data_IF_587864129369
#
_entry.id   IF_587864129369
#
_cell.length_a   1.000
_cell.length_b   1.000
_cell.length_c   1.000
_cell.angle_alpha   90.00
_cell.angle_beta   90.00
_cell.angle_gamma   90.00
#
_symmetry.space_group_name_H-M   'P 1'
#
loop_
_entity.id
_entity.type
_entity.pdbx_description
1 polymer ?
#
# COMPACT_ATOMS: atom_id res chain seq x y z
N UNK A 1 -3.39 -24.45 -1.95
CA UNK A 1 -3.24 -22.83 -2.51
C UNK A 1 -3.76 -22.17 -1.48
N UNK A 2 -2.68 -21.63 -1.10
CA UNK A 2 -3.09 -20.34 -0.21
C UNK A 2 -3.32 -19.26 -1.14
N UNK A 3 -4.28 -18.63 -0.58
CA UNK A 3 -4.84 -17.61 -1.64
C UNK A 3 -4.24 -15.96 -1.87
N UNK A 4 -4.34 -15.69 -2.71
CA UNK A 4 -3.37 -14.17 -3.11
C UNK A 4 -3.48 -12.99 -1.74
N UNK A 5 -2.83 -13.02 -0.55
CA UNK A 5 -2.72 -12.15 0.16
C UNK A 5 -1.31 -11.61 -0.16
N UNK A 6 -1.35 -10.32 -0.67
CA UNK A 6 -0.13 -9.50 -0.92
C UNK A 6 0.31 -9.15 0.78
N UNK A 7 1.01 -9.96 1.41
CA UNK A 7 1.51 -9.52 2.71
C UNK A 7 3.17 -8.87 2.23
N UNK A 8 3.14 -7.94 1.81
CA UNK A 8 4.06 -6.53 1.08
C UNK A 8 5.31 -5.86 2.24
N UNK A 9 6.35 -6.09 2.54
CA UNK A 9 7.11 -5.70 3.78
C UNK A 9 6.71 -4.06 3.17
N UNK A 10 7.55 -3.27 3.89
CA UNK A 10 7.06 -1.62 3.84
C UNK A 10 8.24 -1.34 2.53
N UNK A 11 9.12 -1.74 1.78
CA UNK A 11 9.34 -1.51 1.12
C UNK A 11 8.78 -2.04 -0.37
N UNK A 12 7.72 -3.24 -0.11
CA UNK A 12 6.97 -3.65 -1.45
C UNK A 12 5.76 -2.87 -1.14
N UNK A 13 5.17 -2.34 -0.06
CA UNK A 13 4.53 -1.16 -0.34
C UNK A 13 5.39 0.51 -1.05
N UNK A 14 6.12 0.29 -0.86
CA UNK A 14 6.89 1.53 -1.66
C UNK A 14 6.75 1.61 -3.04
N UNK A 15 7.49 0.25 -3.44
CA UNK A 15 7.30 -0.39 -4.77
C UNK A 15 6.25 0.06 -5.04
N UNK A 16 4.98 -0.98 -4.74
CA UNK A 16 3.73 -0.91 -5.19
C UNK A 16 2.82 0.90 -5.94
N UNK A 17 3.24 1.45 -4.99
CA UNK A 17 3.12 2.68 -4.78
C UNK A 17 4.02 3.88 -5.79
N UNK A 18 5.16 3.31 -6.31
CA UNK A 18 5.73 3.86 -7.02
C UNK A 18 5.51 3.03 -8.85
N UNK A 19 5.14 2.37 -8.82
CA UNK A 19 4.86 1.29 -9.91
C UNK A 19 3.34 1.92 -10.67
N UNK A 20 2.68 1.59 -9.53
CA UNK A 20 1.20 2.28 -9.46
C UNK A 20 1.31 3.77 -9.89
N UNK A 21 2.08 4.80 -9.64
CA UNK A 21 1.72 5.93 -10.40
C UNK A 21 2.53 6.14 -11.62
N UNK A 22 3.56 5.28 -11.64
CA UNK A 22 4.45 5.34 -12.97
C UNK A 22 3.37 4.61 -14.15
N UNK A 23 2.27 3.48 -13.84
CA UNK A 23 1.66 3.30 -14.65
C UNK A 23 -0.39 3.93 -15.05
N UNK A 24 -0.05 5.51 -14.36
CA UNK A 24 -0.96 6.15 -14.57
C UNK A 24 -2.37 5.81 -13.00
N UNK A 25 -2.04 5.58 -11.94
CA UNK A 25 -2.39 5.46 -10.74
C UNK A 25 -2.68 6.41 -10.36
N UNK A 26 -3.78 7.10 -9.75
CA UNK A 26 -3.81 8.83 -9.25
C UNK A 26 -3.01 8.70 -7.77
N UNK A 27 -2.04 9.42 -7.03
CA UNK A 27 -1.40 9.84 -6.50
C UNK A 27 -3.04 10.32 -4.95
N UNK A 28 -3.18 9.03 -4.21
CA UNK A 28 -4.32 9.58 -3.11
C UNK A 28 -3.61 9.18 -1.86
N UNK A 29 -2.17 8.79 -1.48
CA UNK A 29 -1.46 9.00 -0.40
C UNK A 29 0.28 8.11 -1.14
N UNK A 30 0.52 8.82 0.17
CA UNK A 30 2.03 7.89 0.10
C UNK A 30 2.34 7.32 0.68
N UNK A 31 2.98 5.98 0.73
CA UNK A 31 3.74 5.22 1.51
C UNK A 31 4.07 5.59 2.97
N UNK A 32 3.46 5.22 4.18
CA UNK A 32 4.03 5.12 5.44
C UNK A 32 3.13 4.92 6.62
N UNK A 33 3.63 4.99 7.68
CA UNK A 33 3.15 4.87 8.68
C UNK A 33 1.39 5.55 9.16
N UNK A 34 0.46 4.49 9.92
CA UNK A 34 -0.93 5.19 10.19
C UNK A 34 -0.88 4.30 11.36
N UNK A 35 -0.14 5.66 12.34
CA UNK A 35 -0.72 4.96 13.79
C UNK A 35 -1.90 5.20 14.32
N UNK A 36 -2.66 6.06 13.88
CA UNK A 36 -4.36 5.85 13.64
C UNK A 36 -4.96 4.85 13.72
N UNK A 37 -4.72 4.01 12.93
CA UNK A 37 -5.50 2.42 12.42
C UNK A 37 -4.85 1.71 13.82
N UNK A 38 -3.37 1.32 13.58
CA UNK A 38 -2.29 0.60 14.88
C UNK A 38 -1.01 0.88 14.84
N UNK A 39 -0.34 0.63 15.60
CA UNK A 39 1.21 1.00 15.20
C UNK A 39 1.72 0.29 14.10
N UNK A 40 1.37 -0.39 14.13
CA UNK A 40 2.30 -1.81 12.72
C UNK A 40 1.62 -1.41 11.17
N UNK A 41 0.88 -0.41 11.13
CA UNK A 41 0.28 -0.08 9.67
C UNK A 41 0.82 0.62 9.19
N UNK A 42 1.37 0.15 8.04
CA UNK A 42 2.53 0.78 7.10
C UNK A 42 2.03 0.59 5.61
N UNK A 43 0.99 1.75 5.19
CA UNK A 43 0.10 1.81 3.93
C UNK A 43 0.21 2.62 2.75
N UNK A 44 -0.01 2.64 1.87
CA UNK A 44 0.37 3.61 0.32
C UNK A 44 -1.18 3.16 -0.19
N UNK A 45 -1.81 4.21 -1.29
CA UNK A 45 -2.68 4.54 -1.95
C UNK A 45 -2.87 5.24 -3.03
N UNK A 46 -3.29 4.76 -3.96
CA UNK A 46 -3.59 4.82 -4.96
C UNK A 46 -4.90 4.98 -5.70
N UNK A 47 -5.49 5.61 -6.48
CA UNK A 47 -7.27 5.56 -7.62
C UNK A 47 -6.51 4.71 -8.60
N UNK A 48 -7.32 3.69 -8.83
CA UNK A 48 -7.24 3.47 -9.96
C UNK A 48 -8.29 4.28 -11.28
N UNK A 49 -8.18 4.00 -12.36
CA UNK A 49 -8.76 4.86 -13.17
C UNK A 49 -10.15 4.98 -13.30
N UNK A 50 -10.86 4.29 -13.01
CA UNK A 50 -12.22 3.70 -12.44
C UNK A 50 -12.40 4.69 -11.03
N UNK A 51 -11.37 5.20 -10.52
CA UNK A 51 -11.88 6.14 -9.43
C UNK A 51 -11.61 5.55 -7.95
N UNK A 52 -11.64 4.09 -7.68
CA UNK A 52 -11.64 3.20 -6.32
C UNK A 52 -10.15 3.15 -6.09
N UNK A 53 -10.40 3.53 -4.63
CA UNK A 53 -9.09 3.74 -3.69
C UNK A 53 -8.47 2.58 -3.41
N UNK A 54 -7.52 1.82 -4.09
CA UNK A 54 -6.61 0.76 -4.08
C UNK A 54 -5.49 1.21 -3.13
N UNK A 55 -5.40 0.08 -2.08
CA UNK A 55 -4.34 0.07 -1.19
C UNK A 55 -3.59 -1.09 -1.00
N UNK A 56 -2.27 -0.79 -0.36
CA UNK A 56 -1.14 -1.71 -0.42
C UNK A 56 -0.97 -1.42 0.97
N UNK A 57 -1.18 -2.51 1.75
CA UNK A 57 -0.70 -2.42 3.46
C UNK A 57 0.24 -3.65 4.03
N UNK A 58 0.84 -3.14 4.67
CA UNK A 58 2.00 -4.18 5.71
C UNK A 58 1.25 -3.81 7.11
N UNK A 59 1.16 -5.29 7.67
CA UNK A 59 0.66 -5.36 9.34
C UNK A 59 1.67 -5.62 10.50
N UNK A 60 3.15 -6.51 9.07
CA UNK A 60 4.26 -7.20 9.98
C UNK A 60 4.88 -5.72 10.96
N UNK A 61 5.04 -6.94 11.99
CA UNK A 61 5.47 -5.66 13.09
C UNK A 61 7.24 -5.99 12.49
N UNK A 62 7.43 -4.62 12.19
CA UNK A 62 9.29 -4.05 11.83
C UNK A 62 9.87 -4.33 13.29
N UNK A 63 10.38 -5.55 13.67
CA UNK A 63 10.52 -5.70 14.92
C UNK A 63 12.39 -5.48 14.34
#
# INVERSE_FOLDING_TARGET
MPGSRFAALGESVDEFHRVAILTGGTYAGAPGLRPHYHPNYYGAFILDPDGHNIEAVCHLSVM
#
